data_IF_984497097691
#
_entry.id   IF_984497097691
#
_cell.length_a   1.000
_cell.length_b   1.000
_cell.length_c   1.000
_cell.angle_alpha   90.00
_cell.angle_beta   90.00
_cell.angle_gamma   90.00
#
_symmetry.space_group_name_H-M   'P 1'
#
loop_
_entity.id
_entity.type
_entity.pdbx_description
1 polymer ?
#
# COMPACT_ATOMS: atom_id res chain seq x y z
N UNK A 1 -1.97 11.69 -7.37
CA UNK A 1 -2.54 10.93 -6.00
C UNK A 1 -2.23 11.81 -5.18
N UNK A 2 -3.25 12.59 -4.15
CA UNK A 2 -2.67 13.59 -3.34
C UNK A 2 -2.62 12.68 -1.91
N UNK A 3 -2.33 13.39 -1.00
CA UNK A 3 -2.26 13.31 0.52
C UNK A 3 -3.74 14.14 1.09
N UNK A 4 -4.10 12.81 2.07
CA UNK A 4 -5.06 13.52 2.51
C UNK A 4 -4.82 13.97 4.08
N UNK A 5 -5.34 15.29 4.45
CA UNK A 5 -4.94 16.19 5.28
C UNK A 5 -5.63 15.83 6.43
N UNK A 6 -4.86 16.48 7.91
CA UNK A 6 -5.50 15.75 9.11
C UNK A 6 -6.74 15.72 9.17
N UNK A 7 -7.39 17.43 8.95
CA UNK A 7 -8.78 17.43 9.34
C UNK A 7 -9.55 16.51 8.36
N UNK A 8 -9.22 15.86 7.27
CA UNK A 8 -10.07 15.10 7.04
C UNK A 8 -9.73 13.56 6.99
N UNK A 9 -9.13 13.06 7.68
CA UNK A 9 -8.62 11.82 8.12
C UNK A 9 -9.49 11.83 9.52
N UNK A 10 -9.55 13.66 10.23
CA UNK A 10 -10.25 13.23 11.36
C UNK A 10 -11.95 12.81 11.60
N UNK A 11 -12.26 14.06 10.13
CA UNK A 11 -13.63 13.87 9.51
C UNK A 11 -14.61 12.19 9.27
N UNK A 12 -13.49 12.04 8.98
CA UNK A 12 -14.11 10.22 8.46
C UNK A 12 -12.93 9.33 9.01
N UNK A 13 -12.79 9.56 10.59
CA UNK A 13 -12.42 8.57 11.48
C UNK A 13 -12.62 7.14 11.12
N UNK A 14 -11.83 6.15 11.34
CA UNK A 14 -12.24 4.63 10.85
C UNK A 14 -12.87 4.21 9.86
N UNK A 15 -13.37 5.40 8.81
CA UNK A 15 -14.23 5.34 7.31
C UNK A 15 -13.28 4.99 6.78
N UNK A 16 -11.71 5.24 6.69
CA UNK A 16 -11.29 5.28 4.90
C UNK A 16 -10.34 4.26 4.97
N UNK A 17 -10.82 3.36 4.05
CA UNK A 17 -9.83 2.75 3.16
C UNK A 17 -9.30 2.61 1.87
N UNK A 18 -8.22 2.25 1.88
CA UNK A 18 -7.12 1.94 1.05
C UNK A 18 -6.40 0.97 0.41
N UNK A 19 -5.87 0.69 -1.08
CA UNK A 19 -5.68 -0.41 -1.77
C UNK A 19 -4.44 0.17 -2.12
N UNK A 20 -3.52 -0.72 -1.72
CA UNK A 20 -2.25 -1.20 -1.84
C UNK A 20 -1.79 -2.57 -2.78
N UNK A 21 -0.62 -2.32 -3.71
CA UNK A 21 -0.53 -3.54 -4.93
C UNK A 21 1.08 -4.33 -4.34
N UNK A 22 1.07 -4.30 -2.92
CA UNK A 22 1.84 -5.06 -2.43
C UNK A 22 1.20 -5.78 -1.16
N UNK A 23 1.99 -7.13 -0.91
CA UNK A 23 1.22 -7.59 0.58
C UNK A 23 1.97 -6.53 1.87
N UNK A 24 1.48 -6.90 2.75
CA UNK A 24 1.75 -5.60 4.05
C UNK A 24 3.08 -5.68 4.31
N UNK A 25 3.78 -5.25 4.95
CA UNK A 25 5.26 -5.01 5.20
C UNK A 25 6.80 -5.43 3.73
N UNK A 26 6.16 -5.86 2.51
CA UNK A 26 7.00 -6.35 1.64
C UNK A 26 7.50 -4.72 0.58
N UNK A 27 6.73 -3.93 0.45
CA UNK A 27 7.46 -2.75 -0.06
C UNK A 27 6.91 -1.59 0.20
N UNK A 28 7.14 -0.31 0.68
CA UNK A 28 6.41 0.94 0.86
C UNK A 28 6.98 2.00 -0.21
N UNK A 29 6.00 2.68 -0.28
CA UNK A 29 5.96 3.90 -1.50
C UNK A 29 5.00 3.50 -2.86
N UNK A 30 5.21 4.25 -3.77
CA UNK A 30 5.26 4.50 -4.94
C UNK A 30 5.89 3.19 -6.05
N UNK A 31 5.63 2.55 -6.86
CA UNK A 31 6.12 1.87 -7.53
C UNK A 31 6.97 0.42 -7.28
N UNK A 32 5.23 -0.29 -6.73
CA UNK A 32 5.11 -1.42 -5.70
C UNK A 32 5.28 -2.47 -6.68
N UNK A 33 4.56 -2.25 -7.94
CA UNK A 33 4.46 -2.90 -8.94
C UNK A 33 5.58 -3.87 -9.53
N UNK A 34 6.63 -2.10 -10.09
CA UNK A 34 7.31 -3.08 -10.45
C UNK A 34 8.64 -3.21 -9.43
N UNK A 35 8.69 -2.87 -8.11
CA UNK A 35 9.83 -3.60 -7.49
C UNK A 35 9.29 -4.87 -6.89
N UNK A 36 8.25 -4.96 -6.82
CA UNK A 36 7.48 -6.45 -6.52
C UNK A 36 7.98 -7.61 -7.68
N UNK A 37 7.59 -7.23 -9.10
CA UNK A 37 8.19 -7.78 -10.75
C UNK A 37 9.88 -7.83 -10.55
N UNK A 38 10.52 -6.87 -10.09
CA UNK A 38 12.01 -7.33 -9.90
C UNK A 38 12.34 -8.33 -8.54
N UNK A 39 12.04 -7.86 -7.41
CA UNK A 39 11.95 -9.20 -6.80
C UNK A 39 11.41 -10.58 -7.39
N UNK A 40 10.57 -10.80 -7.69
CA UNK A 40 10.15 -11.91 -8.32
C UNK A 40 11.25 -12.11 -9.34
N UNK A 41 11.64 -12.00 -10.49
CA UNK A 41 12.84 -12.08 -11.43
C UNK A 41 14.39 -12.26 -10.71
N UNK A 42 14.08 -11.76 -9.57
CA UNK A 42 15.51 -12.38 -8.77
C UNK A 42 15.15 -12.93 -7.99
N UNK A 43 13.96 -13.96 -8.02
CA UNK A 43 13.58 -15.20 -7.03
C UNK A 43 13.82 -14.69 -5.37
N UNK A 44 13.47 -13.80 -5.19
CA UNK A 44 13.22 -13.13 -3.60
C UNK A 44 12.09 -13.18 -3.61
N UNK A 45 11.19 -12.93 -3.97
CA UNK A 45 9.38 -13.44 -3.64
C UNK A 45 8.87 -14.26 -5.29
N UNK A 46 8.19 -15.18 -4.13
CA UNK A 46 7.60 -16.29 -5.19
C UNK A 46 5.93 -15.65 -5.55
N UNK A 47 5.58 -14.65 -5.00
CA UNK A 47 4.33 -14.00 -5.32
C UNK A 47 4.54 -12.80 -4.41
N UNK A 48 3.37 -12.06 -5.26
CA UNK A 48 2.80 -10.89 -4.07
C UNK A 48 1.45 -10.70 -4.14
N UNK A 49 0.80 -9.51 -3.89
CA UNK A 49 -0.46 -9.46 -4.22
C UNK A 49 -1.24 -7.96 -3.79
N UNK A 50 -2.53 -7.83 -3.49
CA UNK A 50 -2.96 -6.68 -3.43
C UNK A 50 -3.43 -6.74 -1.57
N UNK A 51 -2.83 -5.01 -0.79
CA UNK A 51 -3.71 -5.18 0.19
C UNK A 51 -4.79 -4.45 0.42
N UNK A 52 -5.86 -4.24 0.96
CA UNK A 52 -6.81 -3.49 1.57
C UNK A 52 -6.82 -3.41 3.12
N UNK A 53 -6.36 -1.86 3.26
CA UNK A 53 -5.96 -1.75 4.72
C UNK A 53 -6.81 -0.41 5.20
N UNK A 54 -7.34 0.23 6.35
CA UNK A 54 -7.73 1.47 7.22
C UNK A 54 -6.71 2.68 6.90
N UNK A 55 -6.81 3.51 6.24
CA UNK A 55 -5.71 4.54 6.80
C UNK A 55 -5.81 5.13 8.21
N UNK A 56 -4.86 5.35 8.99
CA UNK A 56 -4.53 5.90 10.60
C UNK A 56 -3.82 6.98 10.20
N UNK A 57 -4.70 7.37 11.36
CA UNK A 57 -3.67 8.79 12.11
C UNK A 57 -2.30 8.51 12.31
#
# INVERSE_FOLDING_TARGET
>A
MYILSVEFLIFFQDKIINLYSALPGQFDGTHDIQRTYMAFMESKNPHTGAMVHKVIL
#
